data_IF_624998835189
#
_entry.id   IF_624998835189
#
_cell.length_a   1.000
_cell.length_b   1.000
_cell.length_c   1.000
_cell.angle_alpha   90.00
_cell.angle_beta   90.00
_cell.angle_gamma   90.00
#
_symmetry.space_group_name_H-M   'P 1'
#
loop_
_entity.id
_entity.type
_entity.pdbx_description
1 polymer ?
#
# COMPACT_ATOMS: atom_id res chain seq x y z
N UNK A 1 18.17 -1.75 2.66
CA UNK A 1 17.03 -2.74 3.30
C UNK A 1 15.80 -3.09 2.47
N UNK A 2 15.99 -4.40 1.96
CA UNK A 2 15.41 -4.61 0.81
C UNK A 2 13.89 -5.14 1.53
N UNK A 3 13.05 -4.65 0.53
CA UNK A 3 11.39 -4.68 1.08
C UNK A 3 11.24 -6.34 0.52
N UNK A 4 10.40 -6.81 0.68
CA UNK A 4 9.86 -7.89 0.42
C UNK A 4 8.41 -7.88 -0.04
N UNK A 5 7.75 -8.10 -1.63
CA UNK A 5 6.56 -8.60 -1.44
C UNK A 5 5.93 -9.71 -1.95
N UNK A 6 5.17 -10.05 -1.39
CA UNK A 6 4.51 -11.48 -1.93
C UNK A 6 2.70 -11.03 -2.57
N UNK A 7 2.47 -12.00 -3.26
CA UNK A 7 1.76 -11.65 -4.36
C UNK A 7 0.67 -13.11 -4.11
N UNK A 8 -0.78 -12.68 -4.10
CA UNK A 8 -1.25 -13.92 -4.08
C UNK A 8 -2.84 -13.28 -4.94
N UNK A 9 -3.32 -13.77 -6.10
CA UNK A 9 -3.88 -13.65 -7.01
C UNK A 9 -4.91 -14.56 -7.19
N UNK A 10 -6.24 -14.05 -7.16
CA UNK A 10 -7.82 -14.86 -7.18
C UNK A 10 -8.55 -13.83 -7.95
N UNK A 11 -8.30 -14.68 -9.52
CA UNK A 11 -9.36 -14.26 -10.48
C UNK A 11 -8.69 -13.28 -10.56
N UNK A 12 -9.82 -11.94 -10.66
CA UNK A 12 -9.55 -10.30 -10.86
C UNK A 12 -9.20 -9.89 -9.57
N UNK A 13 -8.90 -10.32 -7.82
CA UNK A 13 -8.61 -9.83 -7.36
C UNK A 13 -6.97 -10.34 -7.01
N UNK A 14 -6.31 -9.11 -6.63
CA UNK A 14 -4.82 -9.07 -6.37
C UNK A 14 -4.83 -8.62 -4.65
N UNK A 15 -3.90 -10.01 -3.69
CA UNK A 15 -3.72 -9.18 -2.84
C UNK A 15 -2.21 -8.71 -2.48
N UNK A 16 -1.35 -8.19 -2.22
CA UNK A 16 -0.40 -7.72 -1.78
C UNK A 16 0.23 -7.85 -0.55
N UNK A 17 1.33 -8.69 0.29
CA UNK A 17 1.91 -8.18 1.54
C UNK A 17 2.92 -7.92 1.50
N UNK A 18 3.31 -6.66 1.91
CA UNK A 18 4.88 -6.18 1.96
C UNK A 18 5.05 -6.41 3.58
N UNK A 19 6.75 -6.35 3.48
CA UNK A 19 7.75 -6.77 4.42
C UNK A 19 8.97 -5.80 4.55
N UNK A 20 9.31 -5.43 5.78
CA UNK A 20 10.40 -4.33 5.54
C UNK A 20 9.95 -3.31 5.81
N UNK A 21 10.94 -2.18 5.54
CA UNK A 21 11.16 -0.78 5.71
C UNK A 21 10.45 -0.12 4.67
N UNK A 22 9.64 1.08 4.03
CA UNK A 22 9.26 1.47 2.70
C UNK A 22 9.27 3.03 2.83
N UNK A 23 10.40 3.40 2.68
CA UNK A 23 11.09 4.83 2.41
C UNK A 23 11.54 4.93 1.05
N UNK A 24 11.80 6.09 1.15
CA UNK A 24 12.53 7.37 -0.38
C UNK A 24 13.69 6.29 -0.93
N UNK A 25 14.46 5.01 -0.44
CA UNK A 25 15.45 4.45 -0.99
C UNK A 25 15.19 3.18 -1.57
N UNK A 26 13.66 2.69 -1.59
CA UNK A 26 12.90 2.24 -1.75
C UNK A 26 11.35 1.91 -2.88
N UNK A 27 11.19 3.52 -2.77
CA UNK A 27 9.49 3.61 -3.23
C UNK A 27 9.98 4.09 -4.47
N UNK A 28 10.69 4.11 -5.28
CA UNK A 28 11.39 3.95 -6.63
C UNK A 28 11.12 2.78 -7.19
N UNK A 29 11.48 1.74 -6.27
CA UNK A 29 11.52 0.19 -6.88
C UNK A 29 10.18 -0.28 -6.84
N UNK A 30 9.34 0.05 -5.63
CA UNK A 30 8.31 -0.77 -5.41
C UNK A 30 6.70 0.03 -6.71
N UNK A 31 7.03 1.50 -6.30
CA UNK A 31 6.37 1.96 -7.49
C UNK A 31 5.70 0.98 -9.08
N UNK A 32 6.53 1.23 -9.56
CA UNK A 32 5.94 -0.46 -10.95
C UNK A 32 5.64 -1.34 -10.46
N UNK A 33 6.08 -1.89 -9.42
CA UNK A 33 5.45 -3.48 -8.66
C UNK A 33 4.05 -3.42 -8.47
N UNK A 34 3.50 -1.85 -7.53
CA UNK A 34 2.31 -1.96 -7.29
C UNK A 34 1.33 -1.44 -8.79
N UNK A 35 1.76 -0.40 -9.03
CA UNK A 35 1.06 -0.21 -10.11
C UNK A 35 0.95 -1.56 -11.52
N UNK A 36 1.73 -2.39 -11.68
CA UNK A 36 1.69 -3.28 -12.31
C UNK A 36 0.75 -4.55 -11.69
N UNK A 37 0.74 -4.49 -10.68
CA UNK A 37 -0.39 -5.66 -9.88
C UNK A 37 -1.88 -4.55 -10.02
N UNK A 38 -2.15 -3.54 -10.17
CA UNK A 38 -3.04 -2.78 -10.13
C UNK A 38 -3.97 -2.83 -11.05
N UNK A 39 -3.12 -2.77 -12.75
CA UNK A 39 -2.52 -2.87 -13.78
C UNK A 39 -3.79 -3.91 -14.42
N UNK A 40 -3.33 -5.27 -13.70
CA UNK A 40 -3.76 -6.62 -14.28
C UNK A 40 -5.12 -7.21 -13.20
N UNK A 41 -5.43 -6.48 -12.41
CA UNK A 41 -6.52 -6.70 -11.21
C UNK A 41 -7.52 -5.45 -10.97
N UNK A 42 -8.70 -6.16 -11.02
CA UNK A 42 -9.71 -5.47 -10.27
C UNK A 42 -9.92 -4.87 -9.73
N UNK A 43 -9.46 -5.40 -8.57
CA UNK A 43 -8.96 -4.80 -7.00
C UNK A 43 -8.04 -5.23 -6.39
N UNK A 44 -6.77 -4.43 -5.73
CA UNK A 44 -5.95 -4.54 -5.09
C UNK A 44 -6.27 -4.47 -3.65
N UNK A 45 -6.10 -5.27 -3.10
CA UNK A 45 -5.63 -5.56 -1.08
C UNK A 45 -4.42 -5.46 -1.18
N UNK A 46 -3.76 -4.26 -0.19
CA UNK A 46 -2.47 -4.43 0.53
C UNK A 46 -2.52 -4.60 2.12
N UNK A 47 -1.95 -5.68 2.32
CA UNK A 47 -1.33 -5.99 3.55
C UNK A 47 0.01 -5.28 4.02
N UNK A 48 -0.25 -4.75 5.17
CA UNK A 48 1.06 -3.51 5.71
C UNK A 48 1.47 -4.15 7.02
N UNK A 49 0.90 -5.43 7.50
CA UNK A 49 1.34 -5.89 8.95
C UNK A 49 2.53 -5.92 9.23
N UNK A 50 3.44 -6.51 8.25
CA UNK A 50 4.93 -6.75 8.56
C UNK A 50 6.02 -5.39 7.78
N UNK A 51 5.13 -4.54 7.44
CA UNK A 51 6.08 -3.10 7.41
C UNK A 51 6.80 -2.64 8.99
N UNK A 52 7.86 -2.64 9.26
CA UNK A 52 8.21 -2.16 9.76
C UNK A 52 8.82 -0.42 10.35
N UNK A 53 8.62 0.10 8.97
CA UNK A 53 8.80 1.79 9.21
C UNK A 53 8.13 1.94 7.54
N UNK A 54 7.41 3.01 7.78
CA UNK A 54 6.53 4.12 6.91
C UNK A 54 6.58 5.47 6.44
N UNK A 55 7.47 5.99 5.53
CA UNK A 55 7.96 7.40 5.50
C UNK A 55 7.26 7.71 4.37
N UNK A 56 7.22 9.08 4.47
CA UNK A 56 6.45 10.23 3.37
C UNK A 56 6.29 9.70 2.18
N UNK A 57 7.64 9.19 1.46
CA UNK A 57 7.61 8.55 -0.02
C UNK A 57 6.70 7.37 -0.07
N UNK A 58 6.84 6.18 1.02
CA UNK A 58 5.99 5.30 1.52
C UNK A 58 4.09 5.64 1.16
N UNK A 59 3.97 6.70 1.70
CA UNK A 59 2.22 7.35 2.09
C UNK A 59 2.21 7.94 0.81
N UNK A 60 3.18 8.45 -0.02
CA UNK A 60 2.62 8.89 -1.31
C UNK A 60 2.52 7.88 -2.46
N UNK A 61 2.99 6.92 -1.98
CA UNK A 61 2.99 5.71 -2.79
C UNK A 61 1.44 4.71 -3.03
N UNK A 62 1.25 5.09 -1.24
CA UNK A 62 -0.06 4.63 -1.15
C UNK A 62 -0.93 5.21 -1.84
N UNK A 63 -1.22 6.42 -1.58
CA UNK A 63 -1.90 7.84 -1.91
C UNK A 63 -2.15 7.65 -3.40
N UNK A 64 -1.10 7.57 -3.90
CA UNK A 64 -1.06 7.25 -5.58
C UNK A 64 -1.78 6.27 -5.81
N UNK A 65 -1.42 4.90 -5.65
CA UNK A 65 -2.10 3.99 -5.93
C UNK A 65 -3.68 3.47 -5.53
N UNK A 66 -4.13 4.37 -4.58
CA UNK A 66 -5.67 4.55 -4.61
C UNK A 66 -6.29 5.34 -5.69
N UNK A 67 -5.34 6.78 -5.59
CA UNK A 67 -5.92 7.56 -7.22
C UNK A 67 -5.96 7.20 -8.53
N UNK A 68 -5.21 5.79 -8.79
CA UNK A 68 -5.11 5.31 -9.70
C UNK A 68 -5.96 4.04 -10.22
N UNK A 69 -6.30 3.28 -8.64
CA UNK A 69 -7.59 2.44 -8.93
C UNK A 69 -8.65 3.28 -8.97
N UNK A 70 -8.86 4.54 -8.39
CA UNK A 70 -9.75 5.10 -8.67
C UNK A 70 -9.80 5.82 -9.89
N UNK A 71 -9.13 6.11 -10.37
CA UNK A 71 -9.03 6.82 -11.96
C UNK A 71 -9.45 5.56 -13.05
N UNK A 72 -8.86 4.56 -12.83
CA UNK A 72 -9.39 3.36 -13.54
C UNK A 72 -10.33 2.50 -13.24
N UNK A 73 -10.82 2.99 -12.62
CA UNK A 73 -12.50 2.40 -11.82
C UNK A 73 -12.60 1.27 -11.23
N UNK A 74 -10.98 1.08 -10.49
CA UNK A 74 -10.36 -0.25 -9.50
C UNK A 74 -10.98 0.08 -7.95
N UNK A 75 -10.32 -1.01 -7.33
CA UNK A 75 -10.37 -0.98 -6.34
C UNK A 75 -9.08 -0.81 -5.14
N UNK A 76 -8.75 -0.36 -4.88
CA UNK A 76 -7.87 -0.34 -3.64
C UNK A 76 -7.80 -0.25 -2.11
N UNK A 77 -7.37 -0.86 -1.42
CA UNK A 77 -7.71 -1.07 -0.12
C UNK A 77 -6.39 -1.50 1.00
N UNK A 78 -6.19 -1.18 2.27
CA UNK A 78 -5.44 -1.12 3.07
C UNK A 78 -6.06 -2.11 4.07
N UNK A 79 -5.58 -3.85 4.03
CA UNK A 79 -6.77 -4.19 4.95
C UNK A 79 -5.97 -5.07 6.19
N UNK A 80 -4.59 -4.69 6.40
CA UNK A 80 -3.83 -4.42 8.40
C UNK A 80 -2.93 -3.45 7.93
N UNK A 81 -2.34 -2.93 9.16
CA UNK A 81 -1.49 -2.25 9.13
C UNK A 81 -0.82 -2.63 10.49
N UNK A 82 0.78 -2.61 10.06
CA UNK A 82 1.68 -2.99 11.37
C UNK A 82 1.34 -1.22 12.40
N UNK A 83 1.80 -1.30 13.82
CA UNK A 83 1.29 -0.19 14.40
C UNK A 83 2.45 0.99 13.89
N UNK A 84 4.40 0.80 13.71
CA UNK A 84 4.79 1.53 12.71
C UNK A 84 3.69 2.03 11.07
N UNK A 85 3.66 1.28 10.75
CA UNK A 85 2.65 1.95 9.53
C UNK A 85 0.94 3.01 9.74
N UNK A 86 0.44 2.28 11.00
CA UNK A 86 -0.57 3.53 11.63
C UNK A 86 -0.07 5.04 12.00
N UNK A 87 1.02 4.82 12.89
CA UNK A 87 1.20 5.80 13.40
C UNK A 87 1.84 6.77 12.17
N UNK A 88 2.46 6.79 11.44
CA UNK A 88 2.71 7.32 10.42
C UNK A 88 0.99 7.79 9.09
N UNK A 89 0.90 7.20 9.12
CA UNK A 89 -0.47 7.73 8.99
C UNK A 89 -1.54 8.28 9.36
N UNK A 90 -1.11 8.11 10.68
CA UNK A 90 -2.05 9.09 11.71
C UNK A 90 -1.25 10.38 12.20
N UNK A 91 -0.17 10.39 12.24
CA UNK A 91 0.59 11.59 12.05
C UNK A 91 0.34 12.34 11.02
N UNK A 92 -0.25 12.35 10.08
CA UNK A 92 -0.67 12.91 9.02
C UNK A 92 -1.75 13.21 8.86
N UNK A 93 -3.01 12.71 9.43
CA UNK A 93 -4.54 12.27 9.35
C UNK A 93 -4.97 11.84 8.22
N UNK A 94 -4.07 10.71 7.59
CA UNK A 94 -4.60 10.05 7.02
C UNK A 94 -5.42 8.94 6.75
N UNK A 95 -5.60 8.33 7.90
CA UNK A 95 -6.74 7.28 8.46
C UNK A 95 -8.28 7.57 7.69
N UNK A 96 -8.78 8.45 6.87
CA UNK A 96 -9.93 8.87 6.38
C UNK A 96 -9.79 8.91 5.06
N UNK A 97 -9.00 9.26 4.00
CA UNK A 97 -8.51 8.67 3.00
C UNK A 97 -8.56 7.28 2.38
N UNK A 98 -7.77 6.76 3.91
CA UNK A 98 -7.29 5.49 3.63
C UNK A 98 -8.41 4.30 4.12
N UNK A 99 -9.89 5.07 4.43
CA UNK A 99 -10.67 4.52 4.82
C UNK A 99 -10.15 3.07 6.19
N UNK A 100 -9.19 3.88 7.43
CA UNK A 100 -8.88 3.45 8.50
C UNK A 100 -9.31 3.46 9.63
N UNK A 101 -9.81 3.18 10.47
CA UNK A 101 -10.10 3.44 11.88
C UNK A 101 -9.15 4.10 12.27
N UNK A 102 -9.60 5.81 13.45
CA UNK A 102 -8.72 6.42 13.95
C UNK A 102 -7.83 5.16 14.93
N UNK A 103 -6.70 5.98 15.29
CA UNK A 103 -5.88 5.16 16.03
C UNK A 103 -6.78 5.80 17.70
#
# INVERSE_FOLDING_TARGET
MDITIAQEQAGTQCRLSLSGEISIYNAAELKPQLLACLQDAESLALDLTEVSELDTAGLQLLWLCQQEAALTGKTFAITATSAAAMESIALLRLEPPFNLPPM
#
